data_IF_276331807596
#
_entry.id   IF_276331807596
#
_cell.length_a   1.000
_cell.length_b   1.000
_cell.length_c   1.000
_cell.angle_alpha   90.00
_cell.angle_beta   90.00
_cell.angle_gamma   90.00
#
_symmetry.space_group_name_H-M   'P 1'
#
loop_
_entity.id
_entity.type
_entity.pdbx_description
1 polymer ?
#
# COMPACT_ATOMS: atom_id res chain seq x y z
N UNK A 1 6.17 -3.41 1.77
CA UNK A 1 6.30 -4.74 2.72
C UNK A 1 5.87 -4.55 4.05
N UNK A 2 7.57 -4.74 4.47
CA UNK A 2 8.40 -4.73 5.81
C UNK A 2 8.01 -3.92 6.96
N UNK A 3 8.13 -2.59 6.54
CA UNK A 3 7.25 -1.43 7.05
C UNK A 3 5.82 -1.37 7.59
N UNK A 4 5.31 -1.93 7.04
CA UNK A 4 3.73 -2.26 6.92
C UNK A 4 3.65 -3.17 8.72
N UNK A 5 4.33 -4.56 8.34
CA UNK A 5 4.47 -5.14 9.65
C UNK A 5 4.85 -4.57 10.84
N UNK A 6 6.17 -3.62 10.45
CA UNK A 6 6.49 -3.12 11.80
C UNK A 6 5.63 -2.44 12.53
N UNK A 7 4.42 -1.78 11.84
CA UNK A 7 3.46 -0.60 12.33
C UNK A 7 2.46 -0.89 12.67
N UNK A 8 1.91 -2.43 12.10
CA UNK A 8 0.87 -2.81 13.11
C UNK A 8 1.26 -2.90 14.77
N UNK A 9 2.41 -3.34 15.25
CA UNK A 9 2.10 -3.89 16.72
C UNK A 9 2.29 -1.77 17.41
N UNK A 10 3.00 -1.20 16.33
CA UNK A 10 2.66 0.17 17.07
C UNK A 10 1.75 1.02 17.03
N UNK A 11 0.63 0.84 16.49
CA UNK A 11 -0.84 1.15 16.54
C UNK A 11 -1.60 1.26 17.69
N UNK A 12 -0.67 -0.23 18.59
CA UNK A 12 -1.22 0.01 19.88
C UNK A 12 -1.00 0.66 21.09
N UNK A 13 0.43 1.42 20.88
CA UNK A 13 0.85 2.05 21.70
C UNK A 13 0.66 3.52 21.21
N UNK A 14 0.21 3.96 20.46
CA UNK A 14 -0.86 5.03 19.76
C UNK A 14 -1.66 5.74 21.10
N UNK A 15 -1.46 6.74 21.64
CA UNK A 15 -2.49 7.60 22.44
C UNK A 15 -3.85 8.53 21.61
N UNK A 16 -4.13 7.33 20.90
CA UNK A 16 -5.75 7.86 20.18
C UNK A 16 -6.54 6.72 19.79
N UNK A 17 -7.75 7.26 19.96
CA UNK A 17 -8.93 6.62 19.93
C UNK A 17 -9.34 5.13 19.02
N UNK A 18 -10.20 4.17 19.52
CA UNK A 18 -10.66 3.29 18.92
C UNK A 18 -10.69 3.53 17.18
N UNK A 19 -11.27 5.04 16.98
CA UNK A 19 -11.76 5.04 15.46
C UNK A 19 -10.82 5.25 14.66
N UNK A 20 -9.71 6.34 15.81
CA UNK A 20 -8.15 6.40 14.91
C UNK A 20 -7.55 5.10 14.55
N UNK A 21 -7.53 4.70 15.84
CA UNK A 21 -6.74 3.29 15.82
C UNK A 21 -7.49 2.54 14.52
N UNK A 22 -8.39 2.13 14.63
CA UNK A 22 -8.98 1.32 13.29
C UNK A 22 -8.63 2.27 11.79
N UNK A 23 -8.61 3.33 11.64
CA UNK A 23 -8.39 4.23 10.51
C UNK A 23 -6.60 3.90 10.13
N UNK A 24 -5.89 3.57 11.18
CA UNK A 24 -4.41 3.54 11.17
C UNK A 24 -4.21 2.46 10.94
N UNK A 25 -4.64 1.10 11.27
CA UNK A 25 -4.79 -0.22 10.80
C UNK A 25 -5.29 -0.45 9.54
N UNK A 26 -6.58 0.21 9.14
CA UNK A 26 -6.84 -0.14 7.89
C UNK A 26 -6.05 0.71 6.72
N UNK A 27 -5.46 1.97 7.16
CA UNK A 27 -4.54 2.18 5.92
C UNK A 27 -3.06 1.24 5.84
N UNK A 28 -2.73 0.75 6.24
CA UNK A 28 -1.97 -0.29 6.00
C UNK A 28 -2.19 -1.53 5.67
N UNK A 29 -3.34 -2.12 5.81
CA UNK A 29 -3.73 -2.92 5.22
C UNK A 29 -4.15 -2.97 3.93
N UNK A 30 -4.38 -1.45 3.09
CA UNK A 30 -4.64 -1.16 2.21
C UNK A 30 -3.31 -1.25 1.46
N UNK A 31 -2.26 -0.55 1.91
CA UNK A 31 -1.27 -0.42 1.28
C UNK A 31 -0.47 -2.12 1.08
N UNK A 32 -0.83 -3.05 1.60
CA UNK A 32 -0.59 -4.74 1.71
C UNK A 32 -1.35 -5.34 0.33
N UNK A 33 -2.77 -4.64 0.37
CA UNK A 33 -3.92 -5.29 -0.52
C UNK A 33 -3.48 -4.77 -1.89
N UNK A 34 -2.75 -3.64 -1.47
CA UNK A 34 -2.44 -2.81 -3.29
C UNK A 34 -0.89 -3.39 -4.13
N UNK A 35 -0.21 -3.49 -2.75
CA UNK A 35 0.85 -4.17 -3.34
C UNK A 35 0.96 -5.70 -4.05
N UNK A 36 0.07 -6.44 -3.14
CA UNK A 36 -0.39 -7.98 -3.19
C UNK A 36 -1.28 -7.99 -4.83
N UNK A 37 -1.73 -7.10 -5.25
CA UNK A 37 -2.42 -6.85 -6.02
C UNK A 37 -1.33 -6.24 -7.54
N UNK A 38 -0.42 -5.72 -7.27
CA UNK A 38 1.01 -4.76 -8.02
C UNK A 38 1.33 -6.37 -8.49
N UNK A 39 1.73 -6.96 -7.49
CA UNK A 39 2.91 -8.31 -7.71
C UNK A 39 2.22 -9.19 -8.79
N UNK A 40 0.50 -9.11 -8.38
CA UNK A 40 -0.32 -10.28 -9.17
C UNK A 40 -0.22 -9.70 -10.76
N UNK A 41 -0.30 -8.35 -11.06
CA UNK A 41 0.06 -7.39 -12.29
C UNK A 41 1.25 -8.20 -12.96
N UNK A 42 2.33 -7.52 -12.02
CA UNK A 42 3.74 -8.08 -12.63
C UNK A 42 3.58 -9.17 -12.87
N UNK A 43 3.64 -10.57 -11.96
CA UNK A 43 3.13 -12.16 -12.04
C UNK A 43 2.95 -12.71 -13.53
N UNK A 44 1.60 -11.91 -13.91
CA UNK A 44 0.61 -12.37 -14.87
C UNK A 44 1.50 -11.87 -16.16
N UNK A 45 2.01 -10.34 -16.36
CA UNK A 45 2.69 -9.86 -17.27
C UNK A 45 3.76 -10.57 -17.58
N UNK A 46 4.93 -10.90 -16.68
CA UNK A 46 5.59 -11.70 -16.83
C UNK A 46 5.28 -13.47 -17.40
N UNK A 47 4.54 -13.63 -17.09
CA UNK A 47 3.69 -15.21 -17.37
C UNK A 47 3.49 -14.83 -18.97
N UNK A 48 2.98 -14.30 -19.66
CA UNK A 48 2.37 -13.83 -20.98
C UNK A 48 3.40 -13.45 -21.81
N UNK A 49 4.79 -13.11 -21.42
CA UNK A 49 5.78 -12.82 -22.95
C UNK A 49 7.05 -12.26 -22.24
N UNK A 50 8.02 -12.32 -22.93
CA UNK A 50 9.20 -11.53 -22.44
C UNK A 50 9.50 -10.53 -23.72
N UNK A 51 8.41 -10.67 -24.31
CA UNK A 51 8.37 -9.56 -25.64
C UNK A 51 8.25 -7.99 -25.53
N UNK A 52 8.71 -7.19 -25.24
CA UNK A 52 8.42 -6.23 -25.55
C UNK A 52 7.08 -5.15 -25.56
N UNK A 53 5.98 -5.56 -24.53
CA UNK A 53 4.60 -4.50 -25.24
C UNK A 53 4.48 -3.14 -24.26
N UNK A 54 3.98 -2.21 -25.16
CA UNK A 54 3.63 -0.88 -24.35
C UNK A 54 3.04 -1.26 -23.36
N UNK A 55 1.43 -1.71 -23.64
CA UNK A 55 0.57 -1.86 -22.63
C UNK A 55 0.69 -3.02 -21.76
N UNK A 56 2.10 -3.84 -21.67
CA UNK A 56 2.16 -4.56 -20.45
C UNK A 56 3.38 -3.98 -19.58
N UNK A 57 4.00 -2.11 -20.00
CA UNK A 57 4.57 -1.33 -19.50
C UNK A 57 3.89 -0.44 -19.07
N UNK A 58 2.31 0.06 -19.45
CA UNK A 58 1.76 0.62 -18.69
C UNK A 58 1.28 -0.11 -17.33
N UNK A 59 0.72 -1.38 -17.51
CA UNK A 59 0.11 -1.94 -16.47
C UNK A 59 0.64 -1.71 -15.67
N UNK A 60 2.82 -2.57 -15.69
CA UNK A 60 2.74 -2.41 -14.23
C UNK A 60 3.07 -0.75 -14.12
N UNK A 61 3.63 0.00 -15.05
CA UNK A 61 3.26 1.76 -14.25
C UNK A 61 2.02 2.07 -13.25
N UNK A 62 1.14 1.48 -14.19
CA UNK A 62 -0.22 1.79 -12.58
C UNK A 62 -0.57 0.87 -11.98
N UNK A 63 0.29 -0.22 -12.04
CA UNK A 63 -0.26 -0.93 -10.27
C UNK A 63 1.31 -0.10 -9.33
N UNK A 64 2.31 -0.03 -9.79
CA UNK A 64 3.38 0.67 -9.38
C UNK A 64 2.58 2.28 -8.40
N UNK A 65 1.75 2.84 -9.34
CA UNK A 65 1.27 3.91 -8.92
C UNK A 65 0.41 3.70 -8.42
N UNK A 66 -0.64 2.77 -8.21
CA UNK A 66 -1.41 2.71 -7.38
C UNK A 66 -1.25 2.03 -6.12
N UNK A 67 -0.09 1.22 -5.61
CA UNK A 67 1.12 1.89 -4.56
C UNK A 67 1.32 2.87 -3.84
N UNK A 68 1.96 3.64 -4.77
CA UNK A 68 2.66 5.33 -4.54
C UNK A 68 1.34 6.16 -3.79
N UNK A 69 0.16 5.93 -4.55
CA UNK A 69 -0.94 6.31 -4.02
C UNK A 69 -1.63 6.38 -2.42
N UNK A 70 -1.45 4.56 -2.49
CA UNK A 70 -1.70 4.28 -0.98
C UNK A 70 -0.66 4.52 0.25
N UNK A 71 0.37 4.54 -0.28
CA UNK A 71 1.34 5.03 0.46
C UNK A 71 1.37 6.57 1.43
N UNK A 72 1.30 7.42 0.17
CA UNK A 72 0.59 8.78 0.39
C UNK A 72 -0.39 9.38 1.32
N UNK A 73 -1.82 8.15 1.07
CA UNK A 73 -3.24 7.89 2.09
C UNK A 73 -2.47 7.74 3.41
N UNK A 74 -1.50 6.22 3.47
CA UNK A 74 -1.33 6.09 4.63
C UNK A 74 -0.56 7.12 5.33
N UNK A 75 0.82 7.84 5.00
CA UNK A 75 1.19 9.00 5.27
C UNK A 75 0.48 10.06 6.00
N UNK A 76 -0.53 10.39 5.14
CA UNK A 76 -1.70 11.11 5.78
C UNK A 76 -2.40 10.97 6.51
N UNK A 77 -2.87 9.80 7.00
CA UNK A 77 -3.48 8.99 7.90
C UNK A 77 -2.89 9.27 9.09
N UNK A 78 -1.61 9.02 9.02
CA UNK A 78 -0.74 8.68 10.47
C UNK A 78 -0.34 10.15 10.53
N UNK A 79 -0.02 10.86 9.51
CA UNK A 79 -0.04 12.54 10.21
C UNK A 79 -1.26 13.61 10.75
N UNK A 80 -2.55 13.01 9.94
CA UNK A 80 -3.84 13.61 10.74
C UNK A 80 -3.86 13.07 12.18
N UNK A 81 -3.41 11.77 12.14
CA UNK A 81 -3.74 10.98 13.81
C UNK A 81 -2.61 11.56 15.20
N UNK A 82 -1.41 11.59 14.78
CA UNK A 82 -0.22 11.92 15.20
C UNK A 82 -0.36 13.51 15.81
N UNK A 83 -0.34 14.42 14.39
CA UNK A 83 -0.86 16.22 14.90
C UNK A 83 -1.77 16.74 15.38
N UNK A 84 -2.88 15.91 15.26
CA UNK A 84 -4.30 16.35 15.81
C UNK A 84 -4.93 15.28 16.81
#
# INVERSE_FOLDING_TARGET
MILCLVLYPFIFFVNATSVEKALLFSSLTLVVIVELINSAIECTIDRIGLEHNELSGRAKDMGAAAVMMTLFMMMGVWLCVLLY
#
